data_IF_080300213463
#
_entry.id   IF_080300213463
#
_cell.length_a   1.000
_cell.length_b   1.000
_cell.length_c   1.000
_cell.angle_alpha   90.00
_cell.angle_beta   90.00
_cell.angle_gamma   90.00
#
_symmetry.space_group_name_H-M   'P 1'
#
loop_
_entity.id
_entity.type
_entity.pdbx_description
1 polymer ?
#
# COMPACT_ATOMS: atom_id res chain seq x y z
N UNK A 1 4.10 17.02 -75.97
CA UNK A 1 5.11 17.47 -75.50
C UNK A 1 5.40 17.75 -73.88
N UNK A 2 5.82 16.37 -73.84
CA UNK A 2 5.40 15.99 -71.90
C UNK A 2 6.50 17.10 -71.36
N UNK A 3 5.65 16.83 -70.03
CA UNK A 3 5.98 17.73 -69.10
C UNK A 3 6.60 16.51 -68.41
N UNK A 4 7.19 16.92 -67.34
CA UNK A 4 7.85 15.75 -66.45
C UNK A 4 6.85 15.53 -64.80
N UNK A 5 6.93 14.05 -64.81
CA UNK A 5 6.24 13.53 -63.83
C UNK A 5 7.09 12.64 -63.05
N UNK A 6 7.84 12.79 -62.29
CA UNK A 6 9.06 12.70 -61.10
C UNK A 6 8.59 11.35 -60.62
N UNK A 7 9.00 10.39 -60.97
CA UNK A 7 8.77 8.86 -60.35
C UNK A 7 8.88 9.07 -58.76
N UNK A 8 7.78 8.71 -57.75
CA UNK A 8 8.05 8.51 -56.44
C UNK A 8 8.78 7.07 -56.01
N UNK A 9 9.84 7.24 -55.94
CA UNK A 9 10.47 6.28 -55.45
C UNK A 9 9.44 5.38 -54.14
N UNK A 10 9.32 4.18 -54.15
CA UNK A 10 8.68 3.73 -53.45
C UNK A 10 9.82 2.46 -52.18
N UNK A 11 10.53 3.11 -50.86
CA UNK A 11 11.12 1.67 -50.42
C UNK A 11 10.40 0.86 -49.60
N UNK A 12 9.95 -0.26 -50.05
CA UNK A 12 9.96 -1.34 -49.32
C UNK A 12 10.85 -1.60 -48.30
N UNK A 13 10.29 -2.20 -47.20
CA UNK A 13 11.35 -2.21 -45.86
C UNK A 13 12.19 -3.33 -45.75
N UNK A 14 12.35 -3.77 -46.78
CA UNK A 14 13.90 -5.22 -47.10
C UNK A 14 14.26 -4.83 -48.26
N UNK A 15 15.64 -4.08 -48.60
CA UNK A 15 16.02 -3.73 -50.07
C UNK A 15 16.98 -4.86 -50.68
N UNK A 16 16.40 -5.81 -51.28
CA UNK A 16 16.91 -7.15 -51.35
C UNK A 16 16.19 -7.30 -52.54
N UNK A 17 16.38 -7.49 -54.22
CA UNK A 17 16.05 -7.85 -55.16
C UNK A 17 16.34 -9.60 -55.15
N UNK A 18 15.39 -10.29 -55.17
CA UNK A 18 15.39 -11.91 -55.29
C UNK A 18 14.78 -12.28 -56.31
N UNK A 19 14.82 -12.98 -57.11
CA UNK A 19 13.97 -13.87 -58.08
C UNK A 19 12.74 -15.11 -56.85
N UNK A 20 11.75 -15.72 -58.12
CA UNK A 20 10.87 -16.28 -57.75
C UNK A 20 11.38 -17.72 -57.47
N UNK A 21 11.82 -18.25 -56.75
CA UNK A 21 11.82 -19.53 -56.19
C UNK A 21 10.07 -20.29 -55.79
N UNK A 22 9.74 -21.46 -56.69
CA UNK A 22 8.59 -21.91 -56.14
C UNK A 22 8.55 -22.73 -55.35
N UNK A 23 7.81 -23.03 -53.93
CA UNK A 23 7.54 -24.18 -53.78
C UNK A 23 5.86 -24.06 -53.26
N UNK A 24 4.86 -24.74 -53.03
CA UNK A 24 3.40 -25.10 -52.92
C UNK A 24 3.85 -25.68 -51.27
N UNK A 25 3.03 -24.96 -50.89
CA UNK A 25 1.55 -25.86 -49.56
C UNK A 25 0.82 -25.09 -48.91
N UNK A 26 -0.30 -25.58 -48.49
CA UNK A 26 -1.37 -24.17 -48.25
C UNK A 26 -1.42 -23.75 -46.73
N UNK A 27 -1.50 -22.02 -46.38
CA UNK A 27 -2.76 -21.81 -45.59
C UNK A 27 -2.68 -20.80 -45.93
N UNK A 28 -4.03 -19.96 -46.23
CA UNK A 28 -4.30 -18.45 -46.42
C UNK A 28 -4.02 -17.78 -45.33
N UNK A 29 -3.00 -16.91 -45.34
CA UNK A 29 -2.44 -15.88 -44.04
C UNK A 29 -3.51 -14.76 -44.94
N UNK A 30 -4.33 -14.06 -44.57
CA UNK A 30 -5.34 -13.05 -44.18
C UNK A 30 -4.07 -12.06 -44.38
N UNK A 31 -3.79 -11.53 -45.04
CA UNK A 31 -3.05 -9.71 -45.24
C UNK A 31 -3.75 -9.03 -44.46
N UNK A 32 -3.17 -8.81 -43.16
CA UNK A 32 -3.17 -7.52 -42.39
C UNK A 32 -3.31 -6.17 -43.40
N UNK A 33 -4.53 -5.88 -43.97
CA UNK A 33 -4.67 -4.58 -44.02
C UNK A 33 -3.72 -3.52 -43.73
N UNK A 34 -2.96 -2.73 -44.15
CA UNK A 34 -2.18 -1.81 -44.04
C UNK A 34 -2.71 -1.12 -43.48
N UNK A 35 -3.14 -0.79 -42.36
CA UNK A 35 -3.81 1.02 -42.09
C UNK A 35 -3.17 1.74 -42.45
N UNK A 36 -2.53 2.64 -43.29
CA UNK A 36 -2.15 4.12 -43.61
C UNK A 36 -2.82 5.62 -42.31
N UNK A 37 -2.06 5.21 -41.34
CA UNK A 37 -2.65 6.04 -40.20
C UNK A 37 -1.87 7.61 -40.64
N UNK A 38 -3.13 8.64 -40.75
CA UNK A 38 -2.60 9.72 -41.36
C UNK A 38 -2.42 11.45 -39.97
N UNK A 39 -3.02 10.94 -39.08
CA UNK A 39 -3.37 11.93 -37.74
C UNK A 39 -2.51 11.95 -36.83
N UNK A 40 -1.39 12.53 -37.14
CA UNK A 40 -0.40 12.76 -36.63
C UNK A 40 -0.34 13.87 -35.46
N UNK A 41 -1.02 14.89 -35.87
CA UNK A 41 -1.37 16.01 -34.87
C UNK A 41 -2.09 15.46 -33.74
N UNK A 42 -3.12 14.93 -33.60
CA UNK A 42 -3.94 14.45 -33.15
C UNK A 42 -2.77 13.11 -31.71
N UNK A 43 -2.33 11.95 -32.15
CA UNK A 43 -1.58 11.24 -31.17
C UNK A 43 -0.99 10.93 -32.28
N UNK A 44 0.75 10.59 -32.25
CA UNK A 44 1.75 10.11 -33.26
C UNK A 44 2.27 8.69 -32.14
N UNK A 45 1.65 7.76 -33.12
CA UNK A 45 2.39 6.19 -32.55
C UNK A 45 3.97 6.29 -32.35
N UNK A 46 4.52 5.76 -31.36
CA UNK A 46 4.97 5.45 -31.13
C UNK A 46 6.72 4.95 -32.10
N UNK A 47 7.45 5.32 -32.64
CA UNK A 47 8.65 4.94 -32.86
C UNK A 47 8.68 3.20 -32.12
N UNK A 48 9.18 2.33 -33.45
CA UNK A 48 9.87 0.54 -32.80
C UNK A 48 10.93 0.84 -31.79
N UNK A 49 11.71 1.80 -32.08
CA UNK A 49 12.76 2.00 -31.32
C UNK A 49 12.29 2.14 -29.93
N UNK A 50 11.85 3.33 -29.70
CA UNK A 50 11.15 3.91 -28.72
C UNK A 50 10.19 2.71 -27.73
N UNK A 51 9.53 1.82 -28.50
CA UNK A 51 8.45 1.32 -28.07
C UNK A 51 9.53 0.03 -27.27
N UNK A 52 10.49 -0.29 -27.99
CA UNK A 52 11.63 -1.67 -27.88
C UNK A 52 12.30 -0.84 -26.54
N UNK A 53 13.30 0.53 -26.54
CA UNK A 53 13.52 1.09 -25.37
C UNK A 53 12.82 1.05 -24.25
N UNK A 54 11.56 1.41 -24.31
CA UNK A 54 10.07 1.05 -23.14
C UNK A 54 10.26 0.03 -22.65
N UNK A 55 10.15 -1.23 -23.33
CA UNK A 55 10.18 -2.90 -22.84
C UNK A 55 11.14 -3.20 -22.84
N UNK A 56 12.61 -2.82 -22.57
CA UNK A 56 14.23 -3.20 -22.38
C UNK A 56 13.57 -2.60 -20.91
N UNK A 57 13.43 -1.21 -21.06
CA UNK A 57 13.71 -0.85 -19.65
C UNK A 57 12.83 -1.28 -18.99
N UNK A 58 11.44 -1.53 -19.14
CA UNK A 58 10.71 -2.72 -18.55
C UNK A 58 11.29 -3.66 -17.99
N UNK A 59 12.04 -4.43 -19.05
CA UNK A 59 12.55 -5.71 -18.36
C UNK A 59 13.64 -5.78 -17.69
N UNK A 60 14.47 -4.72 -18.00
CA UNK A 60 15.98 -4.78 -17.20
C UNK A 60 16.16 -3.36 -16.55
N UNK A 61 15.61 -2.39 -16.21
CA UNK A 61 15.64 -1.17 -15.93
C UNK A 61 14.55 -0.98 -14.43
N UNK A 62 14.54 -2.03 -14.00
CA UNK A 62 14.23 -2.30 -12.48
C UNK A 62 15.53 -1.71 -11.47
N UNK A 63 15.35 -0.37 -11.06
CA UNK A 63 16.41 0.10 -9.80
C UNK A 63 16.06 1.43 -9.40
N UNK A 64 16.26 1.47 -8.17
CA UNK A 64 15.24 2.96 -7.56
C UNK A 64 17.03 3.62 -7.94
N UNK A 65 16.59 4.82 -8.72
CA UNK A 65 17.97 6.04 -9.22
C UNK A 65 18.62 6.24 -7.97
N UNK A 66 17.92 6.19 -6.70
CA UNK A 66 18.65 6.22 -5.07
C UNK A 66 19.38 5.17 -4.55
N UNK A 67 19.45 3.87 -5.37
CA UNK A 67 20.33 3.07 -4.40
C UNK A 67 21.47 2.60 -4.43
N UNK A 68 22.49 3.48 -4.29
CA UNK A 68 23.55 3.36 -3.47
C UNK A 68 23.87 2.93 -2.19
N UNK A 69 22.87 3.30 -1.25
CA UNK A 69 22.71 3.09 -0.16
C UNK A 69 22.40 1.66 0.68
N UNK A 70 22.72 0.85 1.33
CA UNK A 70 21.81 -0.51 1.37
C UNK A 70 21.65 0.17 3.01
N UNK A 71 20.13 0.00 3.31
CA UNK A 71 19.57 0.24 4.75
C UNK A 71 19.68 -0.67 5.36
N UNK A 72 20.15 -1.08 6.02
CA UNK A 72 20.01 -2.16 7.00
C UNK A 72 18.01 -1.97 7.83
N UNK A 73 17.72 -3.47 7.89
CA UNK A 73 16.26 -3.59 8.58
C UNK A 73 16.36 -4.27 9.55
N UNK A 74 15.79 -4.12 10.45
CA UNK A 74 15.46 -5.36 11.58
C UNK A 74 13.88 -5.36 12.09
N UNK A 75 13.66 -6.68 11.37
CA UNK A 75 12.28 -7.23 11.89
C UNK A 75 11.75 -7.46 12.93
N UNK A 76 11.64 -6.69 14.25
CA UNK A 76 11.02 -7.50 15.35
C UNK A 76 9.88 -8.56 15.46
N UNK A 77 9.79 -9.18 15.73
CA UNK A 77 8.61 -10.70 15.71
C UNK A 77 8.01 -9.96 16.77
N UNK A 78 6.28 -9.98 16.90
CA UNK A 78 5.43 -9.56 17.70
C UNK A 78 5.58 -11.12 18.86
N UNK A 79 5.04 -10.71 19.99
CA UNK A 79 4.58 -11.52 21.03
C UNK A 79 3.66 -12.71 20.37
N UNK A 80 3.78 -14.05 20.36
CA UNK A 80 2.39 -14.95 20.15
C UNK A 80 2.37 -14.94 21.22
N UNK A 81 2.11 -14.60 22.49
CA UNK A 81 1.37 -14.50 23.60
C UNK A 81 0.25 -12.79 23.48
N UNK A 82 0.71 -11.68 23.29
CA UNK A 82 -0.36 -10.68 23.11
C UNK A 82 -0.55 -10.15 21.59
N UNK A 83 0.01 -11.16 20.76
CA UNK A 83 -0.20 -10.16 19.50
C UNK A 83 0.46 -9.08 18.84
N UNK A 84 1.33 -8.58 20.02
CA UNK A 84 1.93 -6.93 19.54
C UNK A 84 3.45 -6.81 19.77
N UNK A 85 3.96 -5.83 19.04
CA UNK A 85 5.23 -5.30 19.42
C UNK A 85 5.53 -5.56 21.02
N UNK A 86 6.58 -5.76 21.65
CA UNK A 86 6.54 -5.38 22.63
C UNK A 86 7.86 -4.20 22.77
N UNK A 87 7.77 -3.49 23.43
CA UNK A 87 8.23 -1.76 23.60
C UNK A 87 9.88 -2.52 23.56
N UNK A 88 10.22 -3.11 24.47
CA UNK A 88 11.47 -3.94 25.03
C UNK A 88 12.70 -4.43 24.09
N UNK A 89 11.76 -4.97 23.37
CA UNK A 89 12.17 -5.80 22.07
C UNK A 89 12.82 -4.52 20.71
N UNK A 90 12.13 -3.75 20.86
CA UNK A 90 12.32 -3.02 19.82
C UNK A 90 13.60 -1.88 20.49
N UNK A 91 13.57 -1.48 21.56
CA UNK A 91 14.67 -0.79 22.20
C UNK A 91 16.10 -1.13 22.19
N UNK A 92 15.73 -2.68 22.39
CA UNK A 92 17.00 -3.84 22.26
C UNK A 92 17.58 -4.02 20.56
N UNK A 93 16.54 -3.72 20.08
CA UNK A 93 17.03 -3.83 18.58
C UNK A 93 17.76 -2.26 18.02
N UNK A 94 17.04 -1.11 18.99
CA UNK A 94 18.44 0.31 18.49
C UNK A 94 19.33 0.18 18.42
N UNK A 95 20.41 0.75 17.06
CA UNK A 95 21.52 0.77 16.91
C UNK A 95 22.11 2.39 16.49
N UNK A 96 23.06 2.52 16.65
CA UNK A 96 24.02 3.83 16.50
C UNK A 96 23.37 4.21 15.44
N UNK A 97 23.16 3.85 14.62
CA UNK A 97 23.08 4.16 12.84
C UNK A 97 21.25 3.81 12.64
N UNK A 98 20.68 3.61 13.93
CA UNK A 98 18.97 3.71 13.66
C UNK A 98 18.22 4.99 13.62
N UNK A 99 17.71 5.15 12.59
CA UNK A 99 17.47 6.61 11.80
C UNK A 99 15.87 6.38 12.08
N UNK A 100 15.14 5.79 11.92
CA UNK A 100 13.56 5.55 12.29
C UNK A 100 13.38 4.23 12.85
N UNK A 101 12.25 4.50 13.68
CA UNK A 101 11.35 3.52 13.79
C UNK A 101 9.72 3.28 13.36
N UNK A 102 9.45 2.09 12.62
CA UNK A 102 7.83 2.71 11.74
C UNK A 102 7.27 1.21 12.17
N UNK A 103 5.95 1.58 12.68
CA UNK A 103 5.49 0.19 13.41
C UNK A 103 3.77 0.75 13.55
N UNK A 104 3.37 -0.16 12.62
CA UNK A 104 1.37 0.44 12.08
C UNK A 104 0.72 0.19 13.63
N UNK A 105 0.00 1.38 13.89
CA UNK A 105 -1.03 1.36 14.84
C UNK A 105 -1.68 0.29 15.09
N UNK A 106 -2.28 0.03 14.41
CA UNK A 106 -3.11 -1.27 14.44
C UNK A 106 -3.36 -2.39 13.23
N UNK A 107 -2.79 -3.62 13.35
CA UNK A 107 -2.87 -4.63 12.47
C UNK A 107 -4.01 -4.64 11.77
N UNK A 108 -3.87 -4.73 10.06
CA UNK A 108 -4.95 -5.03 9.28
C UNK A 108 -5.74 -6.55 9.35
N UNK A 109 -5.39 -7.40 9.79
CA UNK A 109 -5.85 -9.16 9.91
C UNK A 109 -6.36 -9.32 11.40
N UNK A 110 -5.65 -8.80 12.09
CA UNK A 110 -6.21 -9.42 13.71
C UNK A 110 -6.59 -8.00 14.65
N UNK A 111 -6.57 -7.01 14.06
CA UNK A 111 -7.09 -5.84 14.68
C UNK A 111 -6.19 -5.59 15.94
N UNK A 112 -4.94 -5.97 16.27
CA UNK A 112 -4.25 -5.90 17.37
C UNK A 112 -3.73 -4.45 17.55
N UNK A 113 -3.68 -3.57 18.14
CA UNK A 113 -3.46 -2.36 18.62
C UNK A 113 -1.85 -2.66 19.06
N UNK A 114 -0.93 -1.82 18.25
CA UNK A 114 0.13 -1.58 19.15
C UNK A 114 0.72 -0.25 19.79
N UNK A 115 1.64 -0.66 20.62
CA UNK A 115 1.95 0.29 21.72
C UNK A 115 2.33 1.27 21.43
N UNK A 116 2.05 2.66 20.43
CA UNK A 116 2.78 3.62 19.74
C UNK A 116 3.05 4.60 20.54
N UNK A 117 2.26 4.98 21.62
CA UNK A 117 2.34 6.57 22.79
C UNK A 117 3.98 5.91 23.44
N UNK A 118 3.61 4.24 24.13
CA UNK A 118 4.30 4.11 24.87
C UNK A 118 6.13 3.63 24.42
N UNK A 119 6.06 3.62 23.20
CA UNK A 119 7.08 3.31 22.41
C UNK A 119 7.59 4.82 22.06
N UNK A 120 6.75 5.48 21.44
CA UNK A 120 7.29 6.94 21.14
C UNK A 120 8.01 7.69 22.69
N UNK A 121 7.56 7.62 23.70
CA UNK A 121 8.12 7.66 24.93
C UNK A 121 9.26 7.50 24.96
N UNK A 122 9.73 6.12 24.87
CA UNK A 122 11.29 5.44 25.07
C UNK A 122 11.94 5.67 24.47
N UNK A 123 11.88 5.91 22.87
CA UNK A 123 12.18 6.57 21.88
C UNK A 123 12.70 8.05 21.98
N UNK A 124 12.04 8.66 22.69
CA UNK A 124 12.07 10.40 23.06
C UNK A 124 13.36 9.99 24.45
N UNK A 125 12.89 9.78 25.37
CA UNK A 125 14.33 8.90 26.52
C UNK A 125 15.12 8.63 25.78
N UNK A 126 15.30 8.03 24.60
CA UNK A 126 16.48 7.25 24.60
C UNK A 126 17.43 8.79 23.36
N UNK A 127 16.52 9.19 22.32
CA UNK A 127 16.84 10.10 21.70
C UNK A 127 18.05 11.14 22.68
N UNK A 128 17.31 11.73 23.80
CA UNK A 128 18.62 12.50 25.06
C UNK A 128 19.69 11.94 25.07
N UNK A 129 20.05 11.00 25.68
CA UNK A 129 20.82 10.08 25.89
C UNK A 129 21.55 10.18 24.01
N UNK A 130 21.23 9.73 23.16
CA UNK A 130 21.93 9.69 21.56
C UNK A 130 22.26 11.05 21.15
N UNK A 131 21.68 12.55 22.06
CA UNK A 131 21.96 13.71 21.58
C UNK A 131 23.28 14.13 22.47
N UNK A 132 23.44 13.19 23.33
CA UNK A 132 24.64 13.38 24.41
C UNK A 132 25.60 13.31 24.09
N UNK A 133 25.68 11.47 23.06
CA UNK A 133 26.72 10.77 22.51
C UNK A 133 27.14 11.65 21.15
N UNK A 134 26.32 12.71 20.69
CA UNK A 134 26.38 13.21 19.25
C UNK A 134 25.69 12.57 17.91
N UNK A 135 24.99 11.44 18.76
CA UNK A 135 24.28 10.16 17.90
C UNK A 135 23.00 11.22 17.00
N UNK A 136 22.16 10.91 15.84
CA UNK A 136 21.29 11.29 15.70
C UNK A 136 20.09 10.80 16.18
N UNK A 137 18.78 11.28 16.47
CA UNK A 137 17.71 11.22 16.64
C UNK A 137 17.22 10.32 16.20
N UNK A 138 16.29 9.52 16.76
CA UNK A 138 15.47 8.15 16.17
C UNK A 138 13.98 8.62 15.79
N UNK A 139 13.74 8.56 14.43
CA UNK A 139 12.25 9.13 14.40
C UNK A 139 10.94 7.93 14.38
N UNK A 140 10.05 8.26 14.87
CA UNK A 140 8.60 7.96 14.64
C UNK A 140 8.27 7.89 13.97
N UNK A 141 7.50 6.57 13.21
CA UNK A 141 6.49 6.21 12.27
C UNK A 141 5.23 5.77 12.49
N UNK A 142 3.81 6.06 12.34
CA UNK A 142 3.17 4.89 12.45
C UNK A 142 1.84 4.96 11.25
N UNK A 143 1.74 3.85 10.91
CA UNK A 143 0.71 3.66 10.29
C UNK A 143 -0.41 3.02 10.72
N UNK A 144 -1.49 4.54 10.54
CA UNK A 144 -2.61 4.47 11.43
C UNK A 144 -3.92 4.04 10.19
N UNK A 145 -3.38 3.73 9.21
CA UNK A 145 -4.50 3.44 8.09
C UNK A 145 -5.87 2.35 8.47
N UNK A 146 -5.52 1.87 9.42
CA UNK A 146 -6.71 0.86 10.02
C UNK A 146 -7.49 1.34 11.08
N UNK A 147 -6.85 2.62 12.15
CA UNK A 147 -7.37 3.16 13.13
C UNK A 147 -8.30 4.36 12.66
N UNK A 148 -7.74 5.19 11.64
CA UNK A 148 -8.84 6.39 11.67
C UNK A 148 -9.95 6.22 11.09
N UNK A 149 -10.97 6.55 11.75
CA UNK A 149 -12.49 6.20 11.57
C UNK A 149 -12.90 5.05 12.79
N UNK A 150 -12.00 4.28 13.34
CA UNK A 150 -12.22 2.98 13.99
C UNK A 150 -12.56 3.58 15.37
N UNK A 151 -11.60 4.72 16.17
CA UNK A 151 -10.87 4.87 17.08
C UNK A 151 -9.89 6.52 17.15
N UNK A 152 -10.30 7.15 18.18
CA UNK A 152 -9.17 8.37 18.40
C UNK A 152 -8.08 8.09 17.85
N UNK A 153 -7.33 8.96 16.78
CA UNK A 153 -6.01 8.96 16.18
C UNK A 153 -5.67 10.48 16.71
N UNK A 154 -4.68 10.99 17.58
CA UNK A 154 -3.85 11.90 17.02
C UNK A 154 -2.20 12.02 17.28
N UNK A 155 -1.58 12.49 16.49
CA UNK A 155 -0.33 12.32 16.09
C UNK A 155 0.39 12.92 17.22
N UNK A 156 -0.08 14.16 17.77
CA UNK A 156 0.51 14.44 18.91
C UNK A 156 0.44 13.91 20.12
N UNK A 157 -0.53 13.75 20.56
CA UNK A 157 -0.93 11.85 21.67
C UNK A 157 -0.19 11.06 21.20
N UNK A 158 0.34 10.59 19.88
CA UNK A 158 0.64 8.97 19.99
C UNK A 158 2.38 9.38 19.89
N UNK A 159 2.90 10.84 20.07
CA UNK A 159 4.37 11.32 20.04
C UNK A 159 5.25 11.06 18.65
N UNK A 160 4.91 10.90 17.63
CA UNK A 160 5.09 10.02 16.15
C UNK A 160 5.51 11.49 15.75
N UNK A 161 6.20 11.71 14.95
CA UNK A 161 6.92 11.84 13.55
C UNK A 161 5.93 11.76 12.30
N UNK A 162 6.29 11.16 12.01
CA UNK A 162 5.14 10.59 10.57
C UNK A 162 3.58 9.69 11.17
N UNK A 163 2.80 9.90 10.36
CA UNK A 163 1.73 9.41 10.14
C UNK A 163 1.12 9.37 9.16
N UNK A 164 0.62 7.95 8.86
CA UNK A 164 0.27 7.38 7.27
C UNK A 164 -1.43 7.65 7.43
N UNK A 165 -1.85 8.78 6.39
CA UNK A 165 -3.43 8.30 6.22
C UNK A 165 -3.68 8.07 5.27
N UNK A 166 -4.97 7.02 5.26
CA UNK A 166 -5.25 6.26 4.22
C UNK A 166 -7.21 6.41 4.15
N UNK A 167 -7.32 7.29 2.81
CA UNK A 167 -8.84 7.47 2.51
C UNK A 167 -9.31 6.12 2.70
N UNK A 168 -9.24 5.80 1.71
CA UNK A 168 -10.43 4.41 1.32
C UNK A 168 -10.69 3.53 2.82
N UNK A 169 -9.97 3.43 3.73
CA UNK A 169 -10.14 2.90 4.92
C UNK A 169 -11.27 3.48 6.10
N UNK A 170 -11.87 5.06 5.80
CA UNK A 170 -12.31 5.46 6.35
C UNK A 170 -13.38 6.44 5.66
N UNK A 171 -14.41 5.16 4.67
CA UNK A 171 -15.18 6.07 3.68
C UNK A 171 -14.94 7.22 2.95
N UNK A 172 -13.19 7.55 2.56
CA UNK A 172 -12.75 8.63 1.84
C UNK A 172 -12.86 8.09 0.54
N UNK A 173 -12.15 8.83 -0.60
CA UNK A 173 -11.62 8.44 -2.04
C UNK A 173 -10.21 7.66 -1.48
N UNK A 174 -9.98 6.66 -2.94
CA UNK A 174 -8.37 6.48 -3.08
C UNK A 174 -7.28 7.06 -2.90
N UNK A 175 -7.56 8.46 -2.48
CA UNK A 175 -6.29 9.09 -1.95
C UNK A 175 -5.67 9.09 -0.46
N UNK A 176 -4.59 9.25 -0.13
CA UNK A 176 -3.93 9.48 1.48
C UNK A 176 -3.23 10.73 1.82
N UNK A 177 -2.46 10.63 2.55
CA UNK A 177 -2.16 11.95 3.62
C UNK A 177 -0.80 11.72 4.04
N UNK A 178 0.22 12.11 4.25
CA UNK A 178 1.11 11.79 5.23
C UNK A 178 1.36 13.05 6.30
N UNK A 179 1.02 12.86 7.40
CA UNK A 179 1.09 13.80 8.90
C UNK A 179 2.67 13.67 8.78
N UNK A 180 3.31 15.15 9.23
CA UNK A 180 4.52 15.19 9.79
C UNK A 180 5.05 16.62 10.74
N UNK A 181 5.17 15.80 11.82
CA UNK A 181 5.46 16.92 12.96
C UNK A 181 6.59 17.85 12.57
N UNK A 182 5.80 19.34 12.15
CA UNK A 182 6.82 20.33 11.75
C UNK A 182 7.71 19.95 10.61
N UNK A 183 7.03 19.70 9.17
CA UNK A 183 7.79 19.32 8.38
C UNK A 183 8.68 20.61 7.90
N UNK A 184 10.04 20.00 7.23
CA UNK A 184 11.21 21.13 6.69
C UNK A 184 12.14 21.87 8.29
N UNK A 185 10.96 21.85 9.59
CA UNK A 185 11.84 22.24 10.75
C UNK A 185 12.50 21.49 11.47
N UNK A 186 11.65 20.43 12.14
CA UNK A 186 11.73 19.49 13.26
C UNK A 186 11.76 18.18 12.67
N UNK A 187 11.10 18.12 11.22
CA UNK A 187 11.29 16.49 10.90
C UNK A 187 11.68 16.81 9.68
N UNK A 188 12.83 16.08 8.84
CA UNK A 188 13.56 16.03 7.70
C UNK A 188 12.16 15.42 6.96
N UNK A 189 11.71 15.94 5.49
CA UNK A 189 10.62 15.11 4.89
C UNK A 189 11.48 15.30 3.27
N UNK A 190 12.18 14.43 2.91
CA UNK A 190 12.72 14.37 1.28
C UNK A 190 11.99 13.99 0.46
N UNK A 191 11.12 14.91 -0.52
CA UNK A 191 10.84 14.19 -1.71
C UNK A 191 10.71 13.47 -2.19
N UNK A 192 9.98 12.12 -2.82
CA UNK A 192 10.17 11.70 -3.74
C UNK A 192 10.04 11.75 -5.71
N UNK A 193 9.23 12.75 -5.70
CA UNK A 193 8.92 13.45 -7.16
C UNK A 193 9.56 14.92 -6.77
N UNK A 194 9.71 15.19 -8.48
CA UNK A 194 10.20 16.05 -8.21
C UNK A 194 9.39 17.25 -9.33
N UNK A 195 9.36 18.63 -9.08
CA UNK A 195 8.32 19.10 -10.22
C UNK A 195 7.90 20.62 -9.54
N UNK A 196 6.62 20.87 -9.99
CA UNK A 196 6.38 22.22 -9.93
C UNK A 196 6.09 23.29 -8.48
N UNK A 197 6.35 22.27 -7.30
CA UNK A 197 6.41 23.47 -6.31
C UNK A 197 5.00 22.94 -5.29
N UNK A 198 4.12 21.95 -5.87
CA UNK A 198 2.78 21.96 -5.10
C UNK A 198 3.42 21.09 -3.97
N UNK A 199 2.36 21.07 -2.95
CA UNK A 199 2.32 20.69 -1.58
C UNK A 199 4.06 20.55 -0.92
N UNK A 200 4.57 22.33 -1.13
CA UNK A 200 5.84 22.94 -0.75
C UNK A 200 7.43 21.85 -1.38
N UNK A 201 6.39 21.68 -2.65
CA UNK A 201 7.85 20.82 -2.82
C UNK A 201 8.27 19.57 -2.51
N UNK A 202 6.94 18.43 -1.34
CA UNK A 202 7.79 17.65 -0.44
C UNK A 202 6.70 16.27 -1.64
N UNK A 203 5.61 16.69 -2.06
CA UNK A 203 5.23 16.13 -3.19
C UNK A 203 4.28 17.10 -4.29
N UNK A 204 4.99 17.15 -5.53
CA UNK A 204 4.79 17.89 -6.87
C UNK A 204 3.60 16.64 -7.42
N UNK A 205 3.29 18.24 -8.15
CA UNK A 205 2.40 17.80 -9.44
C UNK A 205 0.79 18.33 -8.85
N UNK A 206 0.18 18.73 -9.56
CA UNK A 206 -1.59 19.36 -9.71
C UNK A 206 -1.98 18.75 -8.78
N UNK A 207 -2.50 19.43 -7.67
CA UNK A 207 -3.67 19.04 -6.72
C UNK A 207 -4.73 17.96 -6.90
N UNK A 208 -5.01 17.36 -6.76
CA UNK A 208 -6.07 16.26 -7.41
C UNK A 208 -7.54 16.83 -6.34
N UNK A 209 -8.01 17.67 -6.80
CA UNK A 209 -9.08 18.85 -5.83
C UNK A 209 -10.31 18.07 -5.78
N UNK A 210 -10.80 17.61 -6.51
CA UNK A 210 -12.46 16.49 -6.12
C UNK A 210 -11.89 15.44 -4.84
N UNK A 211 -10.44 14.77 -5.38
CA UNK A 211 -10.42 13.82 -4.24
C UNK A 211 -9.94 14.18 -2.66
N UNK A 212 -9.33 15.32 -3.15
CA UNK A 212 -8.67 16.30 -1.58
C UNK A 212 -9.66 16.51 -0.78
N UNK A 213 -11.07 17.05 -1.48
CA UNK A 213 -11.95 17.82 -0.80
C UNK A 213 -13.04 16.28 -0.71
N UNK A 214 -13.01 15.09 -1.03
CA UNK A 214 -13.68 13.99 -0.59
C UNK A 214 -12.91 13.29 0.92
N UNK A 215 -11.36 13.40 0.52
CA UNK A 215 -10.63 12.87 1.94
C UNK A 215 -11.01 14.45 3.33
N UNK A 216 -10.92 15.62 2.66
CA UNK A 216 -11.28 16.18 3.64
C UNK A 216 -12.69 15.86 4.45
N UNK A 217 -13.55 16.07 3.54
CA UNK A 217 -15.35 15.78 4.26
C UNK A 217 -15.40 14.58 5.15
N UNK A 218 -14.33 13.09 4.45
CA UNK A 218 -14.50 12.19 5.37
C UNK A 218 -13.73 12.14 6.71
N UNK A 219 -12.75 13.30 6.83
CA UNK A 219 -12.21 13.87 7.65
C UNK A 219 -13.12 14.61 8.98
N UNK A 220 -13.76 15.15 8.42
CA UNK A 220 -14.83 15.91 9.10
C UNK A 220 -15.96 15.04 9.68
N UNK A 221 -16.15 13.96 8.67
CA UNK A 221 -17.04 13.14 9.43
C UNK A 221 -16.87 12.18 10.67
N UNK A 222 -15.18 11.70 10.53
CA UNK A 222 -14.40 11.21 11.44
C UNK A 222 -14.36 12.07 12.69
N UNK A 223 -14.03 13.40 12.83
CA UNK A 223 -13.63 14.00 13.71
C UNK A 223 -15.28 14.30 14.42
N UNK A 224 -16.11 14.57 14.05
CA UNK A 224 -17.30 14.42 14.39
C UNK A 224 -18.56 13.31 15.29
N UNK A 225 -17.94 12.33 14.92
CA UNK A 225 -18.74 10.92 15.18
C UNK A 225 -17.87 9.96 15.43
N UNK A 226 -16.41 9.81 15.71
CA UNK A 226 -15.87 8.34 15.93
C UNK A 226 -16.40 7.57 16.71
N UNK A 227 -16.56 8.62 18.05
CA UNK A 227 -17.19 7.52 19.41
C UNK A 227 -18.06 6.90 19.17
N UNK A 228 -19.26 7.26 18.25
CA UNK A 228 -20.57 6.25 17.95
C UNK A 228 -20.32 5.66 16.57
N UNK A 229 -18.97 5.92 15.84
CA UNK A 229 -18.40 4.80 15.29
C UNK A 229 -18.03 3.75 15.88
N UNK A 230 -16.69 3.98 16.77
CA UNK A 230 -16.06 2.82 17.49
C UNK A 230 -17.28 1.99 17.52
N UNK A 231 -18.69 2.92 19.05
CA UNK A 231 -19.05 2.18 19.62
C UNK A 231 -20.09 0.96 19.06
N UNK A 232 -20.72 1.87 18.11
CA UNK A 232 -21.66 0.82 16.86
C UNK A 232 -20.94 -0.29 15.85
N UNK A 233 -19.78 -0.08 15.91
CA UNK A 233 -18.98 -1.40 15.22
C UNK A 233 -18.60 -2.45 16.49
N UNK A 234 -18.00 -2.02 17.75
CA UNK A 234 -17.83 -2.77 18.47
C UNK A 234 -19.34 -3.67 19.01
N UNK A 235 -19.81 -2.92 19.21
CA UNK A 235 -21.41 -3.77 19.80
C UNK A 235 -21.86 -4.69 18.53
N UNK A 236 -21.77 -4.56 16.98
CA UNK A 236 -21.96 -5.57 16.03
C UNK A 236 -20.95 -6.30 16.01
N UNK A 237 -19.56 -6.13 15.79
CA UNK A 237 -18.22 -7.28 16.40
C UNK A 237 -18.66 -8.51 17.55
N UNK A 238 -19.00 -7.53 18.61
CA UNK A 238 -19.38 -8.39 19.72
C UNK A 238 -20.18 -9.30 19.55
N UNK A 239 -21.55 -8.59 19.15
CA UNK A 239 -22.60 -9.58 18.36
C UNK A 239 -22.09 -10.79 17.61
N UNK A 240 -21.38 -10.68 16.34
CA UNK A 240 -20.80 -11.45 15.42
C UNK A 240 -20.36 -12.69 16.27
N UNK A 241 -19.43 -11.78 17.32
CA UNK A 241 -18.44 -13.44 17.90
C UNK A 241 -19.68 -14.19 18.90
N UNK A 242 -20.83 -13.33 19.53
CA UNK A 242 -21.39 -14.62 20.39
C UNK A 242 -22.28 -15.49 19.38
N UNK A 243 -23.04 -14.69 18.96
CA UNK A 243 -23.59 -15.69 17.63
C UNK A 243 -22.89 -16.76 16.77
N UNK A 244 -21.84 -16.19 16.26
CA UNK A 244 -20.03 -17.50 16.08
C UNK A 244 -20.21 -18.38 16.79
N UNK A 245 -19.90 -18.17 18.24
CA UNK A 245 -19.80 -19.06 19.01
C UNK A 245 -20.96 -19.59 19.72
N UNK A 246 -22.54 -19.39 19.86
CA UNK A 246 -23.51 -20.07 19.76
C UNK A 246 -23.88 -20.92 18.68
N UNK A 247 -23.32 -20.73 17.58
CA UNK A 247 -23.61 -21.65 16.66
C UNK A 247 -22.45 -22.63 15.75
N UNK A 248 -21.54 -22.15 16.34
CA UNK A 248 -20.07 -23.39 16.19
C UNK A 248 -19.95 -24.12 17.40
N UNK A 249 -19.59 -23.35 18.54
CA UNK A 249 -19.52 -24.15 19.98
C UNK A 249 -18.03 -23.78 19.84
N UNK A 250 -17.93 -23.67 21.15
CA UNK A 250 -16.68 -22.90 21.89
C UNK A 250 -15.35 -23.87 21.27
N UNK A 251 -15.83 -24.99 21.09
CA UNK A 251 -14.29 -26.21 21.07
C UNK A 251 -14.05 -26.24 19.47
N UNK A 252 -15.02 -25.72 18.63
CA UNK A 252 -14.76 -25.41 17.38
C UNK A 252 -14.20 -24.28 16.44
N UNK A 253 -14.54 -23.33 17.59
CA UNK A 253 -13.97 -21.59 17.34
C UNK A 253 -13.14 -21.48 17.76
N UNK A 254 -12.25 -21.14 17.19
CA UNK A 254 -10.56 -20.13 17.57
C UNK A 254 -10.89 -18.79 17.08
N UNK A 255 -10.89 -17.34 18.50
CA UNK A 255 -10.77 -16.24 17.86
C UNK A 255 -9.58 -16.08 17.40
N UNK A 256 -9.03 -15.33 16.60
CA UNK A 256 -7.48 -15.20 16.56
C UNK A 256 -7.44 -13.36 16.63
N UNK A 257 -8.29 -12.83 16.91
CA UNK A 257 -8.17 -11.68 17.42
C UNK A 257 -8.38 -11.22 19.31
N UNK A 258 -8.71 -12.31 19.41
CA UNK A 258 -8.26 -12.24 21.03
C UNK A 258 -7.25 -12.30 21.80
N UNK A 259 -6.56 -11.51 21.75
CA UNK A 259 -4.71 -11.51 22.71
C UNK A 259 -5.53 -11.13 24.05
N UNK A 260 -4.68 -12.01 24.90
CA UNK A 260 -4.48 -11.04 26.39
C UNK A 260 -4.05 -10.48 26.58
N UNK A 261 -4.57 -9.22 27.37
CA UNK A 261 -4.53 -8.17 27.68
C UNK A 261 -3.68 -6.70 26.39
N UNK A 262 -3.81 -7.32 25.57
CA UNK A 262 -3.79 -6.60 23.80
C UNK A 262 -5.59 -5.94 23.57
N UNK A 263 -5.23 -4.08 23.32
CA UNK A 263 -6.33 -3.84 22.73
C UNK A 263 -6.52 -4.00 21.45
N UNK A 264 -7.78 -3.82 20.95
CA UNK A 264 -7.72 -4.40 19.55
C UNK A 264 -8.94 -3.51 18.72
N UNK A 265 -8.91 -3.02 17.50
CA UNK A 265 -10.01 -2.54 16.75
C UNK A 265 -11.39 -3.02 16.99
N UNK A 266 -12.20 -1.88 16.97
CA UNK A 266 -13.67 -1.98 17.24
C UNK A 266 -14.15 -2.53 16.50
N UNK A 267 -14.29 -2.98 15.56
CA UNK A 267 -14.50 -3.87 14.19
C UNK A 267 -14.13 -5.12 13.82
N UNK A 268 -13.07 -5.67 14.19
CA UNK A 268 -12.41 -6.48 13.80
C UNK A 268 -12.88 -8.24 14.42
N UNK A 269 -13.07 -9.27 13.38
CA UNK A 269 -13.28 -10.16 13.77
C UNK A 269 -12.32 -10.99 13.30
N UNK A 270 -10.94 -11.80 13.34
CA UNK A 270 -10.38 -13.06 12.97
C UNK A 270 -10.74 -13.94 13.85
N UNK A 271 -11.67 -14.84 12.77
CA UNK A 271 -11.48 -16.37 13.60
C UNK A 271 -11.11 -17.29 12.63
N UNK A 272 -11.09 -18.55 13.12
CA UNK A 272 -10.70 -19.85 12.36
C UNK A 272 -11.66 -20.99 12.91
N UNK A 273 -12.59 -21.44 12.06
CA UNK A 273 -13.58 -22.73 12.79
C UNK A 273 -12.65 -24.36 11.94
N UNK A 274 -12.55 -24.65 13.45
CA UNK A 274 -11.58 -26.11 13.21
C UNK A 274 -13.02 -27.40 12.88
N UNK A 275 -12.42 -28.18 11.92
CA UNK A 275 -13.06 -28.91 11.06
C UNK A 275 -12.18 -29.87 9.76
N UNK A 276 -11.85 -30.99 9.66
CA UNK A 276 -11.21 -31.72 8.65
C UNK A 276 -11.81 -30.76 7.11
N UNK A 277 -10.66 -30.47 6.74
CA UNK A 277 -11.15 -30.16 5.12
C UNK A 277 -11.74 -28.68 5.16
N UNK A 278 -12.10 -28.29 6.21
CA UNK A 278 -12.48 -26.84 6.32
C UNK A 278 -11.54 -25.29 5.81
N UNK A 279 -11.83 -25.21 4.36
CA UNK A 279 -11.22 -23.71 3.99
C UNK A 279 -11.83 -22.27 3.80
N UNK A 280 -11.22 -21.51 4.50
CA UNK A 280 -11.96 -19.90 4.51
C UNK A 280 -12.25 -19.92 3.62
N UNK A 281 -11.86 -20.31 2.16
CA UNK A 281 -12.34 -19.60 0.68
C UNK A 281 -13.60 -20.55 0.33
N UNK A 282 -13.57 -21.91 0.81
CA UNK A 282 -14.34 -23.05 0.28
C UNK A 282 -16.04 -22.44 1.25
N UNK A 283 -15.55 -21.95 2.21
CA UNK A 283 -16.78 -21.64 3.65
C UNK A 283 -17.49 -20.26 2.86
N UNK A 284 -16.82 -19.16 2.62
CA UNK A 284 -17.14 -18.23 1.77
C UNK A 284 -17.91 -18.23 0.46
N UNK A 285 -17.38 -19.08 -0.31
CA UNK A 285 -18.02 -19.36 -1.31
C UNK A 285 -19.57 -19.72 -1.05
N UNK A 286 -20.23 -20.69 -0.10
CA UNK A 286 -21.28 -20.87 0.40
C UNK A 286 -22.15 -19.79 0.86
N UNK A 287 -21.26 -18.95 1.54
CA UNK A 287 -21.86 -17.42 2.22
C UNK A 287 -22.51 -16.40 1.11
N UNK A 288 -23.71 -16.72 1.18
CA UNK A 288 -24.79 -15.97 0.17
C UNK A 288 -24.60 -14.32 0.89
N UNK A 289 -24.68 -14.21 1.90
CA UNK A 289 -24.79 -13.09 3.20
C UNK A 289 -24.09 -12.30 3.42
N UNK A 290 -22.69 -12.84 3.76
CA UNK A 290 -21.78 -12.37 4.25
C UNK A 290 -20.48 -12.25 3.19
N UNK A 291 -19.84 -11.23 3.44
CA UNK A 291 -18.88 -10.67 2.37
C UNK A 291 -17.79 -10.60 3.71
N UNK A 292 -16.39 -11.44 3.58
CA UNK A 292 -15.54 -11.97 4.01
C UNK A 292 -13.78 -11.67 3.47
N UNK A 293 -13.12 -11.89 4.17
CA UNK A 293 -11.76 -11.85 3.23
C UNK A 293 -11.20 -13.73 4.22
N UNK A 294 -10.12 -14.46 3.62
CA UNK A 294 -9.43 -15.04 4.02
C UNK A 294 -7.99 -14.89 4.83
N UNK A 295 -7.69 -13.65 4.39
CA UNK A 295 -6.53 -12.90 4.36
C UNK A 295 -6.84 -11.43 4.30
N UNK A 296 -5.66 -10.50 4.31
CA UNK A 296 -5.49 -9.23 4.18
C UNK A 296 -5.05 -8.44 2.78
N UNK A 297 -4.23 -9.41 2.52
CA UNK A 297 -3.04 -9.45 1.38
C UNK A 297 -3.60 -10.11 -0.08
N UNK A 298 -3.93 -8.88 -0.80
CA UNK A 298 -4.09 -9.43 -2.40
C UNK A 298 -2.88 -9.94 -3.08
N UNK A 299 -2.02 -10.44 -2.49
CA UNK A 299 -1.10 -11.27 -2.71
C UNK A 299 -0.99 -12.33 -1.70
N UNK A 300 -1.43 -13.76 -1.81
CA UNK A 300 -1.45 -14.97 -1.58
C UNK A 300 -1.90 -15.98 -2.38
N UNK A 301 -0.54 -16.31 -3.18
CA UNK A 301 -0.85 -17.55 -3.95
C UNK A 301 -0.01 -18.58 -2.85
N UNK A 302 -0.22 -18.48 -1.81
CA UNK A 302 0.32 -19.32 -0.68
C UNK A 302 -0.41 -19.24 0.59
N UNK A 303 -1.48 -18.93 0.61
CA UNK A 303 -2.49 -18.66 1.71
C UNK A 303 -3.28 -19.35 2.31
N UNK A 304 -2.63 -20.91 2.44
CA UNK A 304 -3.41 -22.26 2.96
C UNK A 304 -1.85 -22.86 3.52
N UNK A 305 -1.50 -22.68 4.29
CA UNK A 305 -0.66 -23.24 5.55
C UNK A 305 -0.79 -22.87 6.76
#
# INVERSE_FOLDING_TARGET
>A
MDGDQVEKMVLTKDGRKTAVDKECDGEEKKSVESKVYMDYNATTPMAPEVIQTVTEAMHEAWGNPSSSYTAEATFVPVSKITGQVEVDDIIAAIRPTTCLVSIMLANNETGVIMPISELSQQIQILNQNRMALGLPRILMHTDAAQMIGKGRVDGQDLGVDYLTIVGHKFYAPRIGALYVRGPGVTTPLHPMLFGGGQEWNFRPGTENTPMIAGLGKAAELVNKNCEDYEAHMKEVRDYLEKRLEASFGKQRLHFNSQFPGAKRLCNTCNFSVWGPGLQGRMVLSHCKTLLASVGAACHSEKGDQ
#
